data_IF_853290661255
#
_entry.id   IF_853290661255
#
_cell.length_a   1.000
_cell.length_b   1.000
_cell.length_c   1.000
_cell.angle_alpha   90.00
_cell.angle_beta   90.00
_cell.angle_gamma   90.00
#
_symmetry.space_group_name_H-M   'P 1'
#
loop_
_entity.id
_entity.type
_entity.pdbx_description
1 polymer ?
#
# COMPACT_ATOMS: atom_id res chain seq x y z
N UNK A 1 -15.75 16.33 9.04
CA UNK A 1 -15.43 16.53 8.09
C UNK A 1 -15.53 15.56 6.73
N UNK A 2 -16.29 15.59 5.79
CA UNK A 2 -16.52 14.71 4.59
C UNK A 2 -14.51 14.23 4.06
N UNK A 3 -14.68 13.69 3.20
CA UNK A 3 -12.94 13.02 3.01
C UNK A 3 -12.88 13.35 1.35
N UNK A 4 -11.78 13.86 1.00
CA UNK A 4 -11.32 13.69 0.46
C UNK A 4 -11.26 12.35 -0.17
N UNK A 5 -10.73 11.81 -1.83
CA UNK A 5 -10.45 11.15 -2.49
C UNK A 5 -9.35 10.23 -1.88
N UNK A 6 -9.08 8.83 -1.54
CA UNK A 6 -8.07 8.31 -1.46
C UNK A 6 -6.93 7.47 -2.14
N UNK A 7 -5.85 7.85 -1.80
CA UNK A 7 -4.75 7.41 -3.02
C UNK A 7 -4.05 6.13 -2.36
N UNK A 8 -3.70 5.23 -3.23
CA UNK A 8 -3.43 4.08 -3.15
C UNK A 8 -2.02 3.31 -4.46
N UNK A 9 -1.38 3.03 -3.80
CA UNK A 9 0.27 2.30 -4.77
C UNK A 9 0.57 1.29 -3.86
N UNK A 10 -0.14 0.20 -4.79
CA UNK A 10 0.01 -1.57 -4.37
C UNK A 10 1.06 -1.81 -5.39
N UNK A 11 1.39 -3.09 -5.07
CA UNK A 11 2.02 -3.84 -6.25
C UNK A 11 1.28 -5.15 -6.15
N UNK A 12 0.49 -5.55 -7.71
CA UNK A 12 -0.25 -6.86 -7.71
C UNK A 12 0.55 -7.78 -8.12
N UNK A 13 0.13 -8.91 -7.77
CA UNK A 13 0.93 -10.15 -8.88
C UNK A 13 0.30 -9.98 -10.40
N UNK A 14 1.21 -10.43 -10.93
CA UNK A 14 0.65 -10.82 -12.65
C UNK A 14 -0.53 -11.45 -12.90
N UNK A 15 -1.62 -11.31 -14.06
CA UNK A 15 -2.50 -12.26 -14.19
C UNK A 15 -1.86 -13.50 -14.41
N UNK A 16 -2.79 -14.53 -13.98
CA UNK A 16 -1.84 -16.34 -13.95
C UNK A 16 -0.75 -16.43 -13.04
N UNK A 17 -1.14 -16.07 -12.15
CA UNK A 17 -0.18 -16.36 -10.82
C UNK A 17 -0.08 -17.74 -10.40
N UNK A 18 0.68 -18.17 -10.32
CA UNK A 18 1.44 -19.70 -9.74
C UNK A 18 0.36 -19.81 -8.50
N UNK A 19 -0.12 -18.74 -7.73
CA UNK A 19 -0.44 -19.43 -6.13
C UNK A 19 -2.13 -19.14 -6.51
N UNK A 20 -2.43 -18.76 -7.58
CA UNK A 20 -4.30 -17.76 -8.24
C UNK A 20 -4.70 -16.89 -8.14
N UNK A 21 -5.62 -16.88 -7.68
CA UNK A 21 -6.28 -15.16 -7.85
C UNK A 21 -5.80 -14.54 -6.70
N UNK A 22 -6.33 -13.63 -6.51
CA UNK A 22 -6.06 -12.43 -5.21
C UNK A 22 -7.11 -13.00 -3.60
N UNK A 23 -6.65 -13.25 -2.67
CA UNK A 23 -5.71 -12.82 -1.85
C UNK A 23 -4.32 -13.89 -2.05
N UNK A 24 -4.17 -15.03 -2.72
CA UNK A 24 -3.72 -16.31 -2.52
C UNK A 24 -2.43 -15.54 -3.22
N UNK A 25 -2.74 -14.76 -4.12
CA UNK A 25 -1.63 -14.31 -5.09
C UNK A 25 -0.91 -12.94 -4.96
N UNK A 26 -0.95 -12.37 -3.52
CA UNK A 26 -0.19 -11.53 -3.07
C UNK A 26 -1.06 -10.21 -3.50
N UNK A 27 -0.63 -8.97 -2.42
CA UNK A 27 -1.08 -7.92 -2.57
C UNK A 27 0.00 -7.15 -1.75
N UNK A 28 0.78 -6.24 -2.09
CA UNK A 28 1.95 -5.23 -1.44
C UNK A 28 1.34 -3.67 -1.26
N UNK A 29 0.75 -3.22 -0.35
CA UNK A 29 0.45 -1.84 -0.53
C UNK A 29 1.39 -1.05 0.12
N UNK A 30 1.72 -0.48 -0.86
CA UNK A 30 3.31 0.30 -0.23
C UNK A 30 2.81 2.23 0.32
N UNK A 31 1.68 2.60 -0.14
CA UNK A 31 1.06 3.49 0.28
C UNK A 31 -1.03 3.53 0.06
N UNK A 32 -1.36 3.72 1.33
CA UNK A 32 -2.80 3.70 1.80
C UNK A 32 -2.75 5.40 2.25
N UNK A 33 -3.75 5.89 1.87
CA UNK A 33 -4.02 7.45 2.44
C UNK A 33 -5.56 7.60 1.97
N UNK A 34 -6.21 7.82 3.13
CA UNK A 34 -7.55 8.45 3.27
C UNK A 34 -7.48 9.69 3.42
N UNK A 35 -8.66 10.56 2.61
CA UNK A 35 -8.92 11.89 2.99
C UNK A 35 -9.60 12.61 4.04
N UNK A 36 -9.97 11.78 4.87
CA UNK A 36 -10.89 12.28 6.68
C UNK A 36 -9.83 11.87 7.12
N UNK A 37 -7.98 11.67 7.34
CA UNK A 37 -7.07 11.13 8.00
C UNK A 37 -5.66 12.20 7.00
N UNK A 38 -5.83 12.82 6.60
CA UNK A 38 -4.68 13.64 5.53
C UNK A 38 -3.32 12.94 6.09
N UNK A 39 -3.42 13.43 7.56
CA UNK A 39 -1.69 13.47 8.15
C UNK A 39 -1.35 11.76 8.19
N UNK A 40 -2.16 10.68 7.86
CA UNK A 40 -1.83 9.14 8.16
C UNK A 40 -1.74 8.30 6.75
N UNK A 41 -0.68 7.83 7.13
CA UNK A 41 -0.25 6.62 5.89
C UNK A 41 -0.38 5.43 6.40
N UNK A 42 -0.62 4.98 5.40
CA UNK A 42 -0.89 3.07 5.89
C UNK A 42 -0.40 2.20 4.38
N UNK A 43 0.52 1.10 5.16
CA UNK A 43 1.56 0.26 4.16
C UNK A 43 0.55 -1.24 5.13
N UNK A 44 0.25 -2.16 3.93
CA UNK A 44 -0.64 -3.01 3.72
C UNK A 44 0.09 -3.96 3.00
N UNK A 45 0.21 -5.60 3.93
CA UNK A 45 0.25 -6.79 2.93
C UNK A 45 -1.20 -7.72 2.92
N UNK A 46 -1.35 -8.36 2.14
CA UNK A 46 -2.77 -8.62 1.58
C UNK A 46 -2.22 -10.25 1.08
N UNK A 47 -2.62 -11.58 1.75
CA UNK A 47 -2.38 -12.95 1.93
C UNK A 47 -3.51 -13.89 2.16
N UNK A 48 -3.26 -15.11 1.66
CA UNK A 48 -4.29 -15.79 2.08
C UNK A 48 -4.73 -15.82 3.62
N UNK A 49 -3.14 -15.27 4.60
CA UNK A 49 -3.48 -15.73 5.62
C UNK A 49 -4.18 -14.13 6.29
N UNK A 50 -3.10 -13.29 5.70
CA UNK A 50 -4.01 -12.00 5.71
C UNK A 50 -4.20 -10.71 5.02
N UNK A 51 -6.07 -11.12 5.08
CA UNK A 51 -6.90 -10.18 3.84
C UNK A 51 -7.99 -10.09 4.82
N UNK A 52 -8.38 -8.96 4.25
CA UNK A 52 -10.07 -7.72 4.85
C UNK A 52 -10.04 -7.96 6.54
N UNK A 53 -10.93 -8.56 7.01
CA UNK A 53 -10.53 -8.09 8.58
C UNK A 53 -9.61 -9.40 9.11
N UNK A 54 -9.22 -10.66 8.56
CA UNK A 54 -8.47 -11.31 9.08
C UNK A 54 -6.56 -11.01 9.02
N UNK A 55 -6.41 -11.32 9.79
CA UNK A 55 -4.52 -10.86 10.16
C UNK A 55 -4.57 -9.28 10.62
N UNK A 56 -3.56 -9.15 10.92
CA UNK A 56 -3.54 -7.60 11.85
C UNK A 56 -2.27 -7.42 10.86
N UNK A 57 -1.71 -7.47 9.77
CA UNK A 57 -0.72 -6.73 8.51
C UNK A 57 -1.09 -5.15 7.97
N UNK A 58 -1.38 -4.55 8.50
CA UNK A 58 -1.73 -3.12 8.14
C UNK A 58 -1.32 -2.40 9.01
N UNK A 59 -0.18 -1.44 9.02
CA UNK A 59 0.56 -0.60 9.60
C UNK A 59 0.11 0.54 9.12
N UNK A 60 -0.24 2.02 10.00
CA UNK A 60 -0.14 3.32 9.82
C UNK A 60 1.10 3.55 10.84
N UNK A 61 1.34 4.89 9.90
CA UNK A 61 2.20 6.07 10.07
C UNK A 61 1.40 6.85 10.49
N UNK A 62 1.79 7.88 11.79
CA UNK A 62 0.94 8.98 11.75
C UNK A 62 2.08 9.98 11.87
N UNK A 63 1.66 11.16 11.61
CA UNK A 63 2.99 12.86 11.54
C UNK A 63 3.49 13.20 10.25
N UNK A 64 2.82 12.22 9.16
CA UNK A 64 3.20 12.96 7.46
C UNK A 64 1.76 13.78 6.89
N UNK A 65 1.67 15.08 8.60
CA UNK A 65 0.72 15.90 8.24
C UNK A 65 0.79 16.43 6.85
N UNK A 66 1.64 16.70 5.83
CA UNK A 66 1.86 17.35 4.96
C UNK A 66 1.53 16.61 3.46
N UNK A 67 1.15 15.42 3.45
CA UNK A 67 0.89 14.19 2.44
C UNK A 67 0.10 14.21 1.50
N UNK A 68 -0.76 15.18 1.54
CA UNK A 68 -1.40 16.26 0.61
C UNK A 68 -1.01 16.84 0.22
N UNK A 69 0.30 18.29 0.72
CA UNK A 69 0.40 19.36 0.32
C UNK A 69 2.16 19.52 0.33
N UNK A 70 2.97 17.96 0.35
CA UNK A 70 4.48 18.00 0.13
C UNK A 70 4.72 17.04 -0.81
N UNK A 71 5.55 16.54 -1.69
CA UNK A 71 6.04 15.82 -1.92
C UNK A 71 6.82 14.55 -0.94
N UNK A 72 6.49 13.29 -0.64
CA UNK A 72 7.23 12.33 -0.11
C UNK A 72 7.65 11.02 -0.80
N UNK A 73 8.81 10.95 -0.19
CA UNK A 73 9.27 9.34 -0.90
C UNK A 73 8.53 8.16 0.21
N UNK A 74 7.59 7.52 -1.00
CA UNK A 74 7.34 6.34 -0.20
C UNK A 74 8.02 5.34 -1.18
N UNK A 75 8.72 4.38 0.07
CA UNK A 75 9.18 3.13 -0.49
C UNK A 75 9.38 1.86 0.40
N UNK A 76 9.36 1.00 -1.00
CA UNK A 76 9.49 -0.51 0.08
C UNK A 76 11.00 -1.50 -0.36
N UNK A 77 11.42 -2.27 0.63
CA UNK A 77 12.52 -3.02 0.36
C UNK A 77 12.22 -3.94 0.14
N UNK A 78 12.14 -5.02 -1.28
CA UNK A 78 11.63 -6.41 -1.25
C UNK A 78 12.54 -7.07 -1.30
N UNK A 79 12.60 -8.02 0.06
CA UNK A 79 13.54 -9.38 -0.47
C UNK A 79 12.97 -10.46 -0.12
N UNK A 80 14.06 -11.55 -0.07
CA UNK A 80 13.50 -12.85 -0.29
C UNK A 80 12.80 -13.58 1.31
N UNK A 81 13.04 -12.57 2.13
CA UNK A 81 13.29 -12.46 3.89
C UNK A 81 12.63 -11.67 4.45
N UNK A 82 12.13 -10.65 3.63
CA UNK A 82 11.47 -9.42 4.09
C UNK A 82 10.99 -8.69 3.36
N UNK A 83 9.92 -7.78 3.41
CA UNK A 83 9.66 -6.82 2.83
C UNK A 83 9.06 -5.63 4.13
N UNK A 84 9.99 -4.39 4.07
CA UNK A 84 10.40 -3.23 4.85
C UNK A 84 9.83 -2.06 4.06
N UNK A 85 9.16 -1.27 5.06
CA UNK A 85 8.18 -0.24 4.23
C UNK A 85 8.65 1.19 4.96
N UNK A 86 8.44 2.23 4.12
CA UNK A 86 9.42 3.66 4.73
C UNK A 86 8.59 4.87 3.70
N UNK A 87 8.61 5.77 4.47
CA UNK A 87 8.35 7.68 4.28
C UNK A 87 9.00 8.21 4.72
N UNK A 88 9.82 8.86 3.61
CA UNK A 88 11.23 10.16 3.93
C UNK A 88 12.14 9.19 4.30
N UNK A 89 12.85 8.22 3.78
CA UNK A 89 14.12 7.33 4.48
C UNK A 89 13.64 6.82 5.85
N UNK A 90 12.54 7.00 6.48
CA UNK A 90 12.28 6.22 8.04
C UNK A 90 11.08 5.26 7.72
N UNK A 91 11.82 4.31 8.49
CA UNK A 91 11.12 2.88 8.20
C UNK A 91 9.92 2.96 9.56
N UNK A 92 8.57 2.56 8.91
CA UNK A 92 7.82 2.05 10.12
C UNK A 92 6.99 0.74 10.27
N UNK A 93 7.61 -0.32 9.03
CA UNK A 93 6.59 -1.52 8.81
C UNK A 93 7.56 -2.15 8.42
N UNK A 94 7.68 -3.65 8.66
CA UNK A 94 8.12 -4.73 8.25
C UNK A 94 7.33 -5.96 8.59
N UNK A 95 7.43 -6.73 7.48
CA UNK A 95 6.64 -8.12 7.07
C UNK A 95 7.59 -9.03 6.68
N UNK A 96 8.09 -10.17 7.54
CA UNK A 96 8.85 -10.96 7.61
C UNK A 96 8.09 -12.21 7.11
N UNK A 97 9.16 -12.81 6.13
CA UNK A 97 8.83 -14.43 5.67
C UNK A 97 9.17 -15.38 6.58
N UNK A 98 8.32 -16.26 7.38
CA UNK A 98 8.38 -16.75 8.20
C UNK A 98 8.43 -18.42 8.09
N UNK A 99 8.98 -18.76 6.65
CA UNK A 99 9.02 -20.14 6.25
C UNK A 99 7.86 -20.80 6.10
N UNK A 100 6.45 -20.28 6.48
CA UNK A 100 5.25 -20.73 6.77
C UNK A 100 4.15 -21.19 5.08
N UNK A 101 5.32 -20.69 4.08
CA UNK A 101 4.70 -21.54 2.58
C UNK A 101 3.86 -20.29 1.75
N UNK A 102 3.25 -20.37 0.83
CA UNK A 102 3.16 -19.08 -0.36
C UNK A 102 1.58 -18.45 0.68
N UNK A 103 0.87 -19.60 0.89
CA UNK A 103 -0.16 -18.54 2.10
C UNK A 103 0.16 -17.63 3.02
N UNK A 104 1.51 -17.53 3.23
CA UNK A 104 2.20 -15.99 4.37
C UNK A 104 3.03 -15.57 3.43
N UNK A 105 3.47 -16.37 2.20
CA UNK A 105 4.55 -15.54 1.83
C UNK A 105 4.56 -15.73 0.23
N UNK A 106 3.79 -14.90 -0.57
CA UNK A 106 3.61 -15.21 -1.82
C UNK A 106 4.33 -14.34 -2.73
N UNK A 107 5.11 -14.00 -2.18
CA UNK A 107 6.24 -12.82 -2.60
C UNK A 107 7.50 -13.05 -3.35
N UNK A 108 7.81 -14.53 -3.97
CA UNK A 108 8.24 -14.61 -4.84
C UNK A 108 7.93 -14.44 -6.18
N UNK A 109 7.39 -14.59 -6.81
CA UNK A 109 6.59 -14.45 -8.03
C UNK A 109 6.90 -12.78 -8.39
N UNK A 110 6.63 -12.74 -10.09
CA UNK A 110 6.73 -11.01 -10.05
C UNK A 110 5.36 -10.32 -9.98
N UNK A 111 5.82 -9.63 -9.72
CA UNK A 111 4.25 -8.31 -9.47
C UNK A 111 4.17 -7.06 -10.33
N UNK A 112 3.39 -6.67 -10.65
CA UNK A 112 3.32 -4.85 -11.40
C UNK A 112 2.53 -3.96 -10.25
N UNK A 113 3.17 -2.67 -10.83
CA UNK A 113 2.82 -1.46 -9.52
C UNK A 113 1.28 -0.75 -10.33
N UNK A 114 0.65 -0.21 -9.26
CA UNK A 114 -0.75 0.14 -9.72
C UNK A 114 -0.77 1.52 -8.48
N UNK A 115 -1.02 2.91 -10.01
CA UNK A 115 -0.94 3.81 -9.03
C UNK A 115 -3.02 4.19 -8.98
N UNK A 116 -3.35 4.82 -8.12
CA UNK A 116 -4.68 5.32 -8.31
C UNK A 116 -5.32 6.19 -7.44
N UNK A 117 -6.42 7.00 -7.49
CA UNK A 117 -7.19 8.00 -6.82
C UNK A 117 -8.51 7.14 -6.68
N UNK A 118 -9.19 6.67 -5.67
CA UNK A 118 -10.39 6.12 -5.88
C UNK A 118 -11.64 6.85 -5.07
N UNK A 119 -11.97 7.11 -5.52
CA UNK A 119 -13.56 7.87 -4.89
C UNK A 119 -14.42 7.04 -4.04
N UNK A 120 -15.20 7.33 -3.07
CA UNK A 120 -15.89 6.23 -2.59
C UNK A 120 -15.42 5.19 -1.55
N UNK A 121 -15.87 4.26 -1.69
CA UNK A 121 -15.65 2.83 -1.16
C UNK A 121 -16.34 2.60 0.11
N UNK A 122 -16.18 1.71 1.08
CA UNK A 122 -16.83 1.31 2.25
C UNK A 122 -15.67 2.15 3.24
N UNK A 123 -14.33 1.80 3.13
CA UNK A 123 -13.23 3.06 4.29
C UNK A 123 -13.28 3.79 3.79
N UNK A 124 -12.71 4.97 2.55
CA UNK A 124 -13.11 6.07 2.49
C UNK A 124 -13.96 6.94 2.51
N UNK A 125 -14.76 6.22 2.27
CA UNK A 125 -16.42 6.81 2.55
C UNK A 125 -17.02 6.92 4.12
N UNK A 126 -16.33 6.48 4.62
CA UNK A 126 -17.44 5.64 5.72
C UNK A 126 -17.43 7.68 6.47
N UNK A 127 -16.90 8.73 6.37
CA UNK A 127 -17.07 10.30 6.48
C UNK A 127 -17.75 11.01 5.31
N UNK A 128 -17.95 10.27 4.39
CA UNK A 128 -18.94 11.13 3.14
C UNK A 128 -18.27 11.37 2.77
N UNK A 129 -18.13 11.91 1.48
CA UNK A 129 -17.52 12.40 0.25
C UNK A 129 -17.33 14.15 0.17
N UNK A 130 -16.66 14.57 0.40
CA UNK A 130 -16.16 16.25 0.46
C UNK A 130 -16.22 16.08 -1.39
N UNK A 131 -17.70 17.00 -2.18
CA UNK A 131 -17.86 17.37 -2.95
C UNK A 131 -16.95 18.70 -3.62
N UNK A 132 -16.29 19.56 -2.49
CA UNK A 132 -15.86 20.69 -2.85
C UNK A 132 -14.34 20.51 -3.02
N UNK A 133 -13.66 19.32 -2.62
CA UNK A 133 -12.35 18.48 -2.95
C UNK A 133 -12.00 18.36 -4.56
N UNK A 134 -13.25 18.39 -5.49
CA UNK A 134 -13.02 18.06 -6.75
C UNK A 134 -12.93 19.37 -7.81
N UNK A 135 -11.90 19.18 -8.75
CA UNK A 135 -11.11 18.27 -8.85
C UNK A 135 -10.12 17.97 -8.03
N UNK A 136 -9.57 16.45 -7.78
CA UNK A 136 -8.55 16.40 -7.05
C UNK A 136 -7.25 15.09 -7.89
N UNK A 137 -6.11 15.37 -7.45
CA UNK A 137 -5.08 14.82 -8.42
C UNK A 137 -4.27 14.38 -7.30
N UNK A 138 -3.01 12.92 -7.70
CA UNK A 138 -2.18 12.57 -7.07
C UNK A 138 -1.19 12.90 -7.97
N UNK A 139 -0.27 13.73 -7.36
CA UNK A 139 0.87 13.81 -8.34
C UNK A 139 1.87 12.93 -8.09
N UNK A 140 3.24 12.39 -9.20
CA UNK A 140 3.96 11.73 -8.91
C UNK A 140 5.11 12.01 -9.32
N UNK A 141 6.28 12.74 -9.14
CA UNK A 141 7.55 12.82 -9.50
C UNK A 141 8.40 11.74 -10.19
N UNK A 142 8.31 10.82 -8.99
CA UNK A 142 8.49 9.74 -9.81
C UNK A 142 8.53 8.43 -9.57
N UNK A 143 9.06 7.07 -10.38
CA UNK A 143 8.99 5.57 -10.28
C UNK A 143 10.22 5.80 -10.38
N UNK A 144 11.04 4.91 -9.51
CA UNK A 144 12.21 4.24 -9.41
C UNK A 144 12.60 2.87 -8.96
N UNK A 145 12.97 2.15 -9.77
CA UNK A 145 13.17 0.44 -9.31
C UNK A 145 14.48 0.29 -9.36
N UNK A 146 14.92 -0.64 -8.02
CA UNK A 146 15.94 -1.09 -7.75
C UNK A 146 16.19 -2.05 -7.36
N UNK A 147 17.15 -2.75 -8.15
CA UNK A 147 17.58 -4.10 -7.71
C UNK A 147 19.40 -4.09 -7.07
N UNK A 148 19.25 -4.94 -5.74
CA UNK A 148 20.49 -5.02 -4.93
C UNK A 148 21.45 -5.96 -6.41
N UNK A 149 22.68 -5.38 -6.64
CA UNK A 149 24.10 -6.50 -7.40
C UNK A 149 24.40 -7.23 -5.82
N UNK A 150 24.14 -8.62 -6.66
CA UNK A 150 24.70 -9.75 -5.99
C UNK A 150 26.33 -9.75 -5.90
#
# INVERSE_FOLDING_TARGET
MPSTPSTRRQLDSRAGSVYGKWPLSGEIDLMENVGWEPGVVRASIHTARNHRRRGNHNRRVSGVKDAHTAFHVYACDWTPDRVEFFVDDRKFYSYKNEGRGAEQWPFDQDFHLILNVAVGGAWAARRGIDDSAFPCAMEVAFVKVFQRRG
#
